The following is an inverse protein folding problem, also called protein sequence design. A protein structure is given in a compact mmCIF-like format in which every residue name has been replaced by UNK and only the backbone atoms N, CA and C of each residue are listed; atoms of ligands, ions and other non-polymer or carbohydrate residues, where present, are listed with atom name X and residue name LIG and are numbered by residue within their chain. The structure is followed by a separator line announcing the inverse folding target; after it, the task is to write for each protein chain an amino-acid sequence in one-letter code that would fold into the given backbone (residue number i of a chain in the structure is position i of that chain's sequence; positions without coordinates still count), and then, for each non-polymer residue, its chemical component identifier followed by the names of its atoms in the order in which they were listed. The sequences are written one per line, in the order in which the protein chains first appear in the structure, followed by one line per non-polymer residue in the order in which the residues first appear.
data_IF_728452569042
#
_entry.id   IF_728452569042
#
_cell.length_a   1.000
_cell.length_b   1.000
_cell.length_c   1.000
_cell.angle_alpha   90.00
_cell.angle_beta   90.00
_cell.angle_gamma   90.00
#
_symmetry.space_group_name_H-M   'P 1'
#
loop_
_entity.id
_entity.type
_entity.pdbx_description
1 polymer ?
#
# COMPACT_ATOMS: atom_id res chain seq x y z
N UNK A 1 13.52 56.43 -2.50
CA UNK A 1 12.31 55.64 -2.05
C UNK A 1 12.00 54.84 -3.45
N UNK A 2 12.32 53.95 -4.17
CA UNK A 2 11.45 52.71 -3.80
C UNK A 2 10.80 52.12 -5.22
N UNK A 3 11.55 51.19 -6.07
CA UNK A 3 11.36 50.72 -7.30
C UNK A 3 11.58 49.27 -6.66
N UNK A 4 10.73 48.53 -5.82
CA UNK A 4 10.78 47.20 -5.71
C UNK A 4 9.58 46.56 -5.96
N UNK A 5 9.26 46.06 -6.67
CA UNK A 5 8.06 45.29 -7.27
C UNK A 5 7.28 45.21 -9.05
N UNK A 6 7.99 44.47 -9.44
CA UNK A 6 7.55 44.11 -10.68
C UNK A 6 8.11 42.52 -10.98
N UNK A 7 8.17 41.78 -9.75
CA UNK A 7 8.52 39.99 -10.26
C UNK A 7 7.57 38.97 -10.02
N UNK A 8 6.23 39.76 -9.88
CA UNK A 8 5.18 38.75 -10.28
C UNK A 8 4.62 38.67 -11.08
N UNK A 9 5.42 37.89 -12.12
CA UNK A 9 5.56 37.61 -13.31
C UNK A 9 4.09 36.72 -13.79
N UNK A 10 2.96 37.37 -14.19
CA UNK A 10 1.62 36.35 -14.28
C UNK A 10 1.82 34.75 -14.47
N UNK A 11 1.38 34.21 -13.49
CA UNK A 11 1.33 32.91 -13.85
C UNK A 11 0.02 33.42 -15.05
N UNK A 12 -0.42 32.47 -15.87
CA UNK A 12 -1.82 32.63 -16.42
C UNK A 12 -2.51 31.57 -15.02
N UNK A 13 -3.94 32.18 -15.15
CA UNK A 13 -4.97 31.89 -14.69
C UNK A 13 -5.04 30.26 -15.31
N UNK A 14 -4.87 29.27 -14.17
CA UNK A 14 -5.28 28.00 -14.62
C UNK A 14 -6.37 28.09 -15.90
N UNK A 15 -5.80 27.45 -16.98
CA UNK A 15 -6.98 27.01 -17.76
C UNK A 15 -8.37 26.20 -17.54
N UNK A 16 -9.52 26.48 -17.73
CA UNK A 16 -10.36 24.96 -17.15
C UNK A 16 -10.18 23.78 -17.63
N UNK A 17 -9.24 23.97 -18.61
CA UNK A 17 -8.41 22.35 -19.67
C UNK A 17 -7.93 21.94 -18.56
N UNK A 18 -6.84 22.53 -17.92
CA UNK A 18 -5.89 22.43 -17.31
C UNK A 18 -6.66 21.73 -15.89
N UNK A 19 -7.78 22.74 -14.76
CA UNK A 19 -8.16 22.64 -13.99
C UNK A 19 -8.90 20.93 -13.97
N UNK A 20 -9.35 20.99 -15.45
CA UNK A 20 -10.01 19.71 -15.47
C UNK A 20 -9.33 18.44 -15.26
N UNK A 21 -7.83 18.61 -16.24
CA UNK A 21 -7.16 17.46 -16.37
C UNK A 21 -6.51 16.99 -14.62
N UNK A 22 -5.94 17.94 -14.05
CA UNK A 22 -6.07 17.97 -12.66
C UNK A 22 -6.80 17.05 -11.75
N UNK A 23 -7.98 18.00 -11.95
CA UNK A 23 -9.18 16.52 -11.18
C UNK A 23 -9.39 15.42 -11.56
N UNK A 24 -9.85 15.53 -12.74
CA UNK A 24 -10.08 13.90 -13.39
C UNK A 24 -8.67 12.88 -13.30
N UNK A 25 -7.74 13.53 -12.77
CA UNK A 25 -6.24 12.51 -12.83
C UNK A 25 -6.09 12.29 -11.02
N UNK A 26 -7.33 13.12 -9.89
CA UNK A 26 -7.19 12.47 -8.49
C UNK A 26 -8.52 11.95 -8.35
N UNK A 27 -9.27 11.69 -9.49
CA UNK A 27 -10.78 10.91 -9.32
C UNK A 27 -10.02 9.61 -9.85
N UNK A 28 -9.48 9.33 -11.15
CA UNK A 28 -8.98 8.03 -11.41
C UNK A 28 -8.01 7.82 -10.48
N UNK A 29 -7.78 8.59 -9.87
CA UNK A 29 -6.32 7.73 -9.01
C UNK A 29 -6.96 7.11 -7.63
N UNK A 30 -8.44 7.62 -7.21
CA UNK A 30 -8.82 7.06 -6.29
C UNK A 30 -9.88 5.62 -6.33
N UNK A 31 -9.87 5.67 -7.90
CA UNK A 31 -10.54 4.22 -7.83
C UNK A 31 -9.60 3.52 -8.42
N UNK A 32 -7.99 2.64 -7.66
CA UNK A 32 -7.81 1.60 -7.29
C UNK A 32 -8.38 1.16 -6.28
N UNK A 33 -9.75 0.17 -6.43
CA UNK A 33 -9.61 -0.70 -5.25
C UNK A 33 -8.59 -0.79 -4.66
N UNK A 34 -8.01 -0.43 -3.26
CA UNK A 34 -7.42 -0.80 -2.37
C UNK A 34 -8.08 -2.20 -2.04
N UNK A 35 -6.91 -3.68 -2.87
CA UNK A 35 -7.25 -4.70 -2.43
C UNK A 35 -7.81 -5.06 -0.70
N UNK A 36 -8.79 -4.82 -0.50
CA UNK A 36 -9.29 -4.96 1.24
C UNK A 36 -8.83 -6.83 1.43
N UNK A 37 -7.76 -6.58 1.57
CA UNK A 37 -7.01 -8.17 1.35
C UNK A 37 -7.37 -8.32 2.64
N UNK A 38 -8.58 -8.68 3.37
CA UNK A 38 -8.69 -8.87 4.79
C UNK A 38 -8.42 -10.34 4.66
N UNK A 39 -7.56 -10.23 4.94
CA UNK A 39 -6.88 -11.57 5.91
C UNK A 39 -7.53 -12.26 7.08
N UNK A 40 -7.97 -13.53 7.16
CA UNK A 40 -8.77 -14.19 8.08
C UNK A 40 -7.50 -15.02 8.99
N UNK A 41 -7.87 -15.39 10.00
CA UNK A 41 -7.03 -16.42 11.00
C UNK A 41 -7.53 -17.98 10.28
N UNK A 42 -6.29 -18.62 9.78
CA UNK A 42 -6.65 -19.76 9.13
C UNK A 42 -6.38 -19.79 7.45
N UNK A 43 -6.38 -18.64 6.86
CA UNK A 43 -5.75 -18.44 5.47
C UNK A 43 -4.34 -19.15 5.61
N UNK A 44 -4.55 -19.56 4.10
CA UNK A 44 -3.00 -20.07 3.74
C UNK A 44 -2.64 -18.87 2.65
N UNK A 45 -1.45 -18.08 3.65
CA UNK A 45 -0.91 -17.48 2.91
C UNK A 45 0.33 -17.95 2.39
N UNK A 46 1.33 -17.25 0.95
CA UNK A 46 1.94 -17.26 0.36
C UNK A 46 3.14 -16.08 0.55
N UNK A 47 4.59 -16.32 1.19
CA UNK A 47 5.10 -15.46 2.30
C UNK A 47 5.95 -14.40 0.45
N UNK A 48 5.74 -13.15 -0.25
CA UNK A 48 6.57 -12.86 -1.48
C UNK A 48 8.04 -12.05 -1.01
N UNK A 49 8.06 -11.83 0.01
CA UNK A 49 9.41 -10.78 0.33
C UNK A 49 10.09 -11.30 1.92
N UNK A 50 11.15 -11.28 2.17
CA UNK A 50 11.88 -11.46 3.48
C UNK A 50 12.68 -12.53 2.98
N UNK A 51 13.48 -12.99 4.08
CA UNK A 51 14.39 -14.22 4.06
C UNK A 51 13.26 -15.48 4.04
N UNK A 52 11.81 -15.51 3.96
CA UNK A 52 11.15 -16.42 4.15
C UNK A 52 9.81 -16.47 2.80
N UNK A 53 10.44 -15.18 1.59
CA UNK A 53 10.49 -15.55 0.58
C UNK A 53 9.92 -17.26 -0.03
N UNK A 54 9.10 -17.20 -0.47
CA UNK A 54 8.23 -18.70 -1.20
C UNK A 54 7.83 -20.07 -0.18
N UNK A 55 8.26 -19.19 0.70
CA UNK A 55 7.68 -20.36 1.76
C UNK A 55 5.79 -20.00 1.99
N UNK A 56 4.90 -21.08 2.21
CA UNK A 56 4.04 -21.01 2.43
C UNK A 56 3.46 -21.56 4.22
N UNK A 57 2.45 -20.41 4.61
CA UNK A 57 2.49 -20.44 6.21
C UNK A 57 1.11 -20.01 6.68
N UNK A 58 0.47 -20.42 7.74
CA UNK A 58 -1.26 -20.52 7.95
C UNK A 58 -1.08 -18.71 8.88
N UNK A 59 -2.41 -18.31 8.55
CA UNK A 59 -2.66 -16.76 9.06
C UNK A 59 -3.01 -17.60 10.55
N UNK A 60 -2.07 -16.76 11.61
CA UNK A 60 -2.40 -17.29 13.00
C UNK A 60 -2.88 -16.04 13.94
N UNK A 61 -2.54 -14.74 13.63
CA UNK A 61 -3.33 -13.94 13.73
C UNK A 61 -3.14 -12.49 13.32
N UNK A 62 -3.97 -11.42 13.55
CA UNK A 62 -4.22 -10.16 12.25
C UNK A 62 -4.40 -9.14 13.03
N UNK A 63 -3.20 -8.14 12.65
CA UNK A 63 -3.35 -6.89 13.44
C UNK A 63 -3.67 -6.03 12.57
N UNK A 64 -5.22 -5.48 11.92
CA UNK A 64 -5.79 -4.48 10.95
C UNK A 64 -5.23 -3.06 11.49
N UNK A 65 -5.42 -3.29 12.82
CA UNK A 65 -4.56 -1.12 13.14
C UNK A 65 -3.13 -1.24 12.87
N UNK A 66 -2.30 -2.20 12.44
CA UNK A 66 -0.61 -2.02 12.26
C UNK A 66 -0.41 -2.73 11.25
N UNK A 67 -1.66 -2.81 10.42
CA UNK A 67 -1.02 -3.09 8.82
C UNK A 67 -0.76 -4.61 8.99
N UNK A 68 -0.39 -5.66 9.92
CA UNK A 68 0.65 -6.85 10.38
C UNK A 68 -0.47 -7.94 9.87
N UNK A 69 0.40 -8.90 10.02
CA UNK A 69 -0.47 -10.46 10.04
C UNK A 69 1.18 -11.74 10.72
N UNK A 70 0.63 -12.02 11.77
CA UNK A 70 1.20 -13.06 12.32
C UNK A 70 0.78 -14.37 11.47
N UNK A 71 1.79 -14.77 11.00
CA UNK A 71 2.45 -16.17 10.03
C UNK A 71 3.11 -16.90 10.34
N UNK A 72 2.33 -18.31 10.92
CA UNK A 72 2.97 -19.96 10.90
C UNK A 72 3.78 -19.89 10.05
N UNK A 73 4.27 -20.20 9.62
CA UNK A 73 5.16 -20.81 8.67
C UNK A 73 5.85 -22.39 8.72
N UNK A 74 5.76 -22.97 8.40
CA UNK A 74 6.48 -24.21 7.80
C UNK A 74 7.57 -24.63 7.13
N UNK A 75 9.05 -24.77 8.16
CA UNK A 75 10.19 -24.63 7.44
C UNK A 75 10.53 -25.88 8.47
N UNK A 76 11.45 -26.54 7.56
CA UNK A 76 11.70 -27.97 7.69
C UNK A 76 10.83 -28.73 8.79
N UNK A 77 9.82 -28.88 8.70
CA UNK A 77 9.18 -29.55 9.50
C UNK A 77 8.55 -28.90 10.72
N UNK A 78 9.22 -27.79 11.29
CA UNK A 78 9.31 -26.99 12.47
C UNK A 78 8.00 -25.74 12.12
N UNK A 79 7.40 -25.61 12.86
CA UNK A 79 6.29 -24.21 12.69
C UNK A 79 6.62 -23.20 13.51
N UNK A 80 6.79 -22.20 12.99
CA UNK A 80 8.01 -20.69 13.22
C UNK A 80 6.82 -20.19 13.26
N UNK A 81 6.20 -19.08 14.48
CA UNK A 81 5.70 -17.78 13.93
C UNK A 81 6.51 -16.82 13.64
N UNK A 82 5.82 -15.96 12.40
CA UNK A 82 6.84 -14.88 11.83
C UNK A 82 5.59 -13.75 11.76
N UNK A 83 6.11 -12.40 11.81
CA UNK A 83 5.10 -11.02 11.61
C UNK A 83 6.24 -10.29 10.37
N UNK A 84 5.13 -10.42 9.70
CA UNK A 84 4.80 -9.79 8.09
C UNK A 84 3.80 -8.87 8.30
N UNK A 85 4.15 -8.17 7.04
CA UNK A 85 3.26 -6.65 6.29
C UNK A 85 2.38 -7.53 5.41
N UNK A 86 0.96 -7.05 5.59
CA UNK A 86 -0.08 -6.82 4.44
C UNK A 86 0.70 -7.43 3.02
N UNK A 87 1.33 -6.52 2.58
CA UNK A 87 2.29 -6.46 1.14
C UNK A 87 2.94 -7.54 0.91
N UNK A 88 3.99 -8.10 2.16
CA UNK A 88 5.25 -9.27 2.19
C UNK A 88 4.39 -10.74 1.82
N UNK A 89 2.93 -10.57 2.21
CA UNK A 89 2.11 -11.75 1.89
C UNK A 89 0.92 -11.42 0.58
N UNK A 90 1.00 -12.87 -0.26
CA UNK A 90 0.23 -13.11 -1.03
C UNK A 90 -0.93 -13.99 -0.48
N UNK A 91 -2.54 -13.97 -0.95
CA UNK A 91 -3.36 -15.17 -0.55
C UNK A 91 -3.32 -15.62 -1.74
N UNK A 92 -2.79 -17.04 -1.92
CA UNK A 92 -2.95 -18.23 -2.84
C UNK A 92 -4.24 -19.16 -2.84
#
# INVERSE_FOLDING_TARGET
AAAGGEVYKLIPSLTEQEANKIITRIEEGAEKPIPKVVFEVGDIVRVTEGPFANFEGTVDEVFPDKGRVRVMVSIFGRSTPVELEYMQVSNN
#
